data_IF_945639083427
#
_entry.id   IF_945639083427
#
_cell.length_a   1.000
_cell.length_b   1.000
_cell.length_c   1.000
_cell.angle_alpha   90.00
_cell.angle_beta   90.00
_cell.angle_gamma   90.00
#
_symmetry.space_group_name_H-M   'P 1'
#
loop_
_entity.id
_entity.type
_entity.pdbx_description
1 polymer ?
2 non-polymer ?
3 non-polymer ?
4 water ?
#
# COMPACT_ATOMS: atom_id res chain seq x y z
N UNK A 7 4.52 -22.13 8.86
CA UNK A 7 4.31 -20.76 9.34
C UNK A 7 3.11 -20.68 10.29
N UNK A 8 2.14 -21.59 10.13
CA UNK A 8 0.90 -21.51 10.90
C UNK A 8 1.08 -21.89 12.37
N UNK A 9 2.18 -22.58 12.72
CA UNK A 9 2.48 -22.88 14.12
C UNK A 9 2.68 -21.62 14.93
N UNK A 10 2.95 -20.49 14.26
CA UNK A 10 3.09 -19.19 14.88
C UNK A 10 1.74 -18.52 15.13
N UNK A 11 0.67 -19.09 14.61
CA UNK A 11 -0.64 -18.47 14.64
C UNK A 11 -1.48 -19.03 15.78
N UNK A 12 -2.21 -18.13 16.43
CA UNK A 12 -3.21 -18.51 17.43
C UNK A 12 -4.46 -19.04 16.74
N UNK A 13 -4.90 -20.22 17.12
CA UNK A 13 -6.16 -20.77 16.64
C UNK A 13 -7.26 -20.25 17.55
N UNK A 14 -8.21 -19.51 16.99
CA UNK A 14 -9.25 -18.83 17.75
C UNK A 14 -10.54 -19.64 17.64
N UNK A 15 -11.25 -19.76 18.76
CA UNK A 15 -12.49 -20.53 18.66
C UNK A 15 -13.60 -19.66 18.06
N UNK A 16 -14.47 -20.24 17.23
CA UNK A 16 -15.55 -19.44 16.64
C UNK A 16 -16.45 -18.71 17.63
N UNK A 17 -16.64 -19.26 18.84
CA UNK A 17 -17.53 -18.55 19.76
C UNK A 17 -16.92 -17.25 20.26
N UNK A 18 -15.62 -17.03 20.04
CA UNK A 18 -14.97 -15.77 20.40
C UNK A 18 -15.14 -14.68 19.34
N UNK A 19 -15.70 -15.00 18.19
CA UNK A 19 -15.69 -14.12 17.02
C UNK A 19 -17.12 -13.80 16.65
N UNK A 20 -17.45 -12.50 16.61
CA UNK A 20 -18.75 -12.05 16.09
C UNK A 20 -18.49 -11.22 14.85
N UNK A 21 -19.06 -11.62 13.73
CA UNK A 21 -19.04 -10.80 12.53
C UNK A 21 -20.21 -9.83 12.60
N UNK A 22 -19.96 -8.57 12.29
CA UNK A 22 -21.01 -7.56 12.45
C UNK A 22 -21.40 -6.87 11.16
N UNK A 23 -20.44 -6.53 10.33
CA UNK A 23 -20.71 -5.82 9.12
C UNK A 23 -19.80 -6.23 7.98
N UNK A 24 -20.32 -6.37 6.80
CA UNK A 24 -19.47 -6.63 5.64
C UNK A 24 -18.77 -5.35 5.23
N UNK A 25 -17.46 -5.42 5.02
CA UNK A 25 -16.65 -4.28 4.61
C UNK A 25 -15.84 -4.55 3.35
N UNK A 26 -15.92 -5.77 2.84
CA UNK A 26 -15.20 -6.18 1.65
C UNK A 26 -15.77 -7.51 1.23
N UNK A 27 -15.62 -7.81 -0.06
CA UNK A 27 -16.23 -9.05 -0.50
C UNK A 27 -15.64 -9.47 -1.83
N UNK A 28 -15.65 -10.78 -2.06
CA UNK A 28 -15.17 -11.39 -3.27
C UNK A 28 -16.03 -12.60 -3.59
N UNK A 29 -15.60 -13.42 -4.55
CA UNK A 29 -16.42 -14.57 -4.94
C UNK A 29 -16.31 -15.74 -3.96
N UNK A 30 -15.24 -15.82 -3.16
CA UNK A 30 -15.03 -16.98 -2.30
C UNK A 30 -14.97 -16.65 -0.81
N UNK A 31 -15.45 -15.47 -0.43
CA UNK A 31 -15.45 -15.06 0.95
C UNK A 31 -15.62 -13.56 1.02
N UNK A 32 -15.72 -13.06 2.25
CA UNK A 32 -15.92 -11.65 2.51
C UNK A 32 -14.97 -11.22 3.62
N UNK A 33 -14.88 -9.90 3.80
CA UNK A 33 -14.19 -9.32 4.94
C UNK A 33 -15.25 -8.62 5.79
N UNK A 34 -15.20 -8.83 7.09
CA UNK A 34 -16.14 -8.24 8.04
C UNK A 34 -15.41 -7.40 9.07
N UNK A 35 -16.11 -6.38 9.58
CA UNK A 35 -15.76 -5.81 10.85
C UNK A 35 -16.45 -6.64 11.92
N UNK A 36 -15.74 -6.89 13.01
CA UNK A 36 -16.30 -7.73 14.05
C UNK A 36 -15.63 -7.46 15.38
N UNK A 37 -15.96 -8.31 16.37
CA UNK A 37 -15.38 -8.23 17.70
C UNK A 37 -14.78 -9.58 18.04
N UNK A 38 -13.71 -9.55 18.85
CA UNK A 38 -12.97 -10.75 19.24
C UNK A 38 -12.90 -10.84 20.77
N UNK A 39 -13.21 -12.02 21.31
CA UNK A 39 -13.02 -12.33 22.74
C UNK A 39 -11.57 -12.65 23.04
N UNK A 45 -12.82 -8.68 27.76
CA UNK A 45 -12.31 -7.47 27.12
C UNK A 45 -12.37 -7.61 25.61
N UNK A 46 -13.50 -7.25 25.02
CA UNK A 46 -13.69 -7.47 23.58
C UNK A 46 -13.12 -6.31 22.77
N UNK A 47 -12.52 -6.65 21.63
CA UNK A 47 -11.80 -5.69 20.80
C UNK A 47 -12.27 -5.80 19.36
N UNK A 48 -12.34 -4.70 18.62
CA UNK A 48 -12.72 -4.80 17.21
C UNK A 48 -11.63 -5.45 16.40
N UNK A 49 -12.07 -6.20 15.38
CA UNK A 49 -11.17 -6.94 14.52
C UNK A 49 -11.76 -6.92 13.12
N UNK A 50 -10.91 -7.18 12.14
CA UNK A 50 -11.36 -7.48 10.80
C UNK A 50 -11.25 -8.99 10.64
N UNK A 51 -12.18 -9.55 9.87
CA UNK A 51 -12.34 -10.98 9.74
C UNK A 51 -12.51 -11.31 8.27
N UNK A 52 -11.61 -12.11 7.71
CA UNK A 52 -11.73 -12.49 6.31
C UNK A 52 -12.07 -13.98 6.27
N UNK A 53 -13.09 -14.35 5.50
CA UNK A 53 -13.55 -15.75 5.44
C UNK A 53 -13.19 -16.40 4.10
N UNK A 54 -13.19 -17.74 4.12
CA UNK A 54 -13.02 -18.58 2.94
C UNK A 54 -14.13 -19.63 2.96
N UNK A 55 -15.02 -19.59 1.97
CA UNK A 55 -16.21 -20.44 1.99
C UNK A 55 -15.89 -21.88 1.57
N UNK A 56 -16.70 -22.80 2.09
CA UNK A 56 -16.62 -24.21 1.76
C UNK A 56 -16.66 -24.42 0.25
N UNK A 57 -15.96 -25.46 -0.21
CA UNK A 57 -15.77 -25.70 -1.62
C UNK A 57 -14.46 -25.16 -2.13
N UNK A 58 -13.71 -24.46 -1.29
CA UNK A 58 -12.44 -23.92 -1.74
C UNK A 58 -11.52 -25.06 -2.19
N UNK A 59 -10.66 -24.73 -3.14
CA UNK A 59 -9.67 -25.65 -3.66
C UNK A 59 -8.44 -25.72 -2.75
N UNK A 60 -7.59 -26.71 -3.05
CA UNK A 60 -6.32 -26.81 -2.34
C UNK A 60 -5.48 -25.55 -2.53
N UNK A 61 -5.43 -25.05 -3.76
CA UNK A 61 -4.69 -23.81 -4.02
C UNK A 61 -5.29 -22.64 -3.27
N UNK A 62 -6.63 -22.54 -3.22
CA UNK A 62 -7.22 -21.46 -2.44
C UNK A 62 -6.87 -21.58 -0.96
N UNK A 63 -6.91 -22.80 -0.41
CA UNK A 63 -6.56 -22.98 1.00
C UNK A 63 -5.10 -22.61 1.26
N UNK A 64 -4.20 -23.02 0.38
CA UNK A 64 -2.78 -22.70 0.53
C UNK A 64 -2.56 -21.20 0.41
N UNK A 65 -3.21 -20.56 -0.56
CA UNK A 65 -3.06 -19.10 -0.69
C UNK A 65 -3.63 -18.35 0.51
N UNK A 66 -4.81 -18.78 1.00
CA UNK A 66 -5.52 -18.08 2.06
C UNK A 66 -4.79 -18.20 3.38
N UNK A 67 -4.48 -19.43 3.79
CA UNK A 67 -3.71 -19.61 5.02
C UNK A 67 -2.27 -19.18 4.84
N UNK A 68 -1.79 -19.11 3.59
CA UNK A 68 -0.46 -18.57 3.33
C UNK A 68 -0.36 -17.09 3.63
N UNK A 69 -1.44 -16.34 3.39
CA UNK A 69 -1.42 -14.93 3.75
C UNK A 69 -1.27 -14.77 5.25
N UNK A 70 -2.03 -15.55 6.03
CA UNK A 70 -1.90 -15.47 7.48
C UNK A 70 -0.53 -15.97 7.92
N UNK A 71 -0.01 -17.01 7.25
CA UNK A 71 1.31 -17.51 7.59
C UNK A 71 2.39 -16.46 7.43
N UNK A 72 2.34 -15.74 6.30
CA UNK A 72 3.30 -14.65 6.06
C UNK A 72 3.14 -13.54 7.09
N UNK A 73 1.90 -13.06 7.29
CA UNK A 73 1.64 -11.97 8.23
C UNK A 73 2.08 -12.34 9.65
N UNK A 74 1.95 -13.61 10.02
CA UNK A 74 2.37 -14.04 11.34
C UNK A 74 3.88 -14.01 11.57
N UNK A 75 4.65 -13.89 10.49
CA UNK A 75 6.10 -13.78 10.60
C UNK A 75 6.57 -12.37 10.90
N UNK A 76 5.68 -11.39 10.87
CA UNK A 76 6.08 -10.00 10.96
C UNK A 76 5.58 -9.41 12.29
N UNK A 77 6.37 -8.48 12.85
CA UNK A 77 5.97 -7.71 14.02
C UNK A 77 6.50 -6.29 13.86
N UNK A 78 5.67 -5.41 13.31
CA UNK A 78 6.12 -4.04 13.04
C UNK A 78 4.91 -3.12 13.09
N UNK A 79 5.13 -1.92 13.63
CA UNK A 79 4.04 -0.95 13.80
C UNK A 79 3.30 -0.67 12.48
N UNK A 80 4.02 -0.71 11.34
CA UNK A 80 3.46 -0.32 10.05
C UNK A 80 3.09 -1.53 9.17
N UNK A 81 2.85 -2.67 9.79
CA UNK A 81 2.44 -3.88 9.09
C UNK A 81 1.22 -4.43 9.82
N UNK A 82 0.18 -4.77 9.07
CA UNK A 82 -1.05 -5.24 9.72
C UNK A 82 -0.76 -6.42 10.61
N UNK A 83 -1.32 -6.40 11.83
CA UNK A 83 -1.08 -7.41 12.85
C UNK A 83 -2.12 -8.52 12.73
N UNK A 84 -1.63 -9.76 12.70
CA UNK A 84 -2.50 -10.94 12.75
C UNK A 84 -2.88 -11.24 14.20
N UNK A 85 -4.17 -11.42 14.46
CA UNK A 85 -4.60 -11.91 15.77
C UNK A 85 -4.69 -13.42 15.81
N UNK A 86 -5.11 -14.04 14.72
CA UNK A 86 -5.17 -15.49 14.70
C UNK A 86 -6.03 -15.98 13.55
N UNK A 87 -6.24 -17.30 13.54
CA UNK A 87 -6.98 -17.93 12.46
C UNK A 87 -8.01 -18.89 13.05
N UNK A 88 -9.06 -19.12 12.28
CA UNK A 88 -9.97 -20.23 12.51
C UNK A 88 -9.75 -21.15 11.33
N UNK A 89 -9.11 -22.29 11.59
CA UNK A 89 -8.89 -23.27 10.56
C UNK A 89 -9.52 -24.60 10.91
N UNK A 90 -9.83 -24.86 12.18
CA UNK A 90 -10.42 -26.13 12.56
C UNK A 90 -11.93 -26.18 12.36
N UNK A 91 -12.56 -25.05 12.05
CA UNK A 91 -13.97 -25.00 11.76
C UNK A 91 -14.15 -24.30 10.42
N UNK A 92 -15.30 -24.51 9.80
CA UNK A 92 -15.57 -23.86 8.52
C UNK A 92 -16.76 -22.94 8.74
N UNK A 93 -16.79 -21.77 8.05
CA UNK A 93 -15.77 -21.31 7.11
C UNK A 93 -14.50 -20.90 7.83
N UNK A 94 -13.38 -21.08 7.16
CA UNK A 94 -12.13 -20.65 7.76
C UNK A 94 -12.05 -19.14 7.78
N UNK A 95 -11.24 -18.61 8.71
CA UNK A 95 -11.20 -17.18 8.93
C UNK A 95 -9.77 -16.75 9.25
N UNK A 96 -9.41 -15.54 8.82
CA UNK A 96 -8.20 -14.84 9.28
C UNK A 96 -8.68 -13.60 10.01
N UNK A 97 -8.12 -13.35 11.20
CA UNK A 97 -8.58 -12.29 12.07
C UNK A 97 -7.39 -11.37 12.30
N UNK A 98 -7.58 -10.08 12.00
CA UNK A 98 -6.50 -9.11 12.17
C UNK A 98 -6.97 -7.93 12.99
N UNK A 99 -6.04 -7.05 13.34
CA UNK A 99 -6.48 -5.78 13.91
C UNK A 99 -7.40 -5.06 12.93
N UNK A 100 -8.28 -4.21 13.46
CA UNK A 100 -9.25 -3.48 12.66
C UNK A 100 -8.74 -2.06 12.43
N UNK A 101 -8.60 -1.67 11.17
CA UNK A 101 -8.12 -0.35 10.80
C UNK A 101 -9.37 0.50 10.52
N UNK A 102 -9.62 1.48 11.39
CA UNK A 102 -10.93 2.13 11.39
C UNK A 102 -11.18 3.00 10.18
N UNK A 103 -10.14 3.42 9.45
CA UNK A 103 -10.38 4.35 8.35
C UNK A 103 -10.19 3.70 6.98
N UNK A 104 -9.98 2.39 6.95
CA UNK A 104 -10.04 1.69 5.66
C UNK A 104 -8.83 1.92 4.77
N UNK A 105 -9.06 1.71 3.48
CA UNK A 105 -7.98 1.79 2.50
C UNK A 105 -7.56 3.23 2.25
N UNK A 106 -6.26 3.44 2.14
CA UNK A 106 -5.73 4.79 2.06
C UNK A 106 -6.21 5.54 0.81
N UNK A 107 -6.33 4.85 -0.35
CA UNK A 107 -6.71 5.58 -1.57
C UNK A 107 -8.12 6.15 -1.47
N UNK A 108 -9.04 5.33 -0.98
CA UNK A 108 -10.41 5.80 -0.79
C UNK A 108 -10.51 6.83 0.31
N UNK A 109 -9.76 6.63 1.40
CA UNK A 109 -9.70 7.58 2.51
C UNK A 109 -9.26 8.96 2.01
N UNK A 110 -8.14 9.04 1.28
CA UNK A 110 -7.70 10.35 0.80
C UNK A 110 -8.71 11.01 -0.14
N UNK A 111 -9.37 10.22 -1.00
CA UNK A 111 -10.31 10.80 -1.96
C UNK A 111 -11.53 11.33 -1.24
N UNK A 112 -11.87 10.77 -0.09
CA UNK A 112 -12.99 11.21 0.72
C UNK A 112 -12.63 12.34 1.68
N UNK A 113 -11.37 12.64 1.84
CA UNK A 113 -10.88 13.63 2.79
C UNK A 113 -10.04 14.67 2.09
N UNK A 114 -10.41 15.01 0.84
CA UNK A 114 -9.54 15.85 0.01
C UNK A 114 -9.25 17.17 0.71
N UNK A 115 -7.98 17.49 0.88
CA UNK A 115 -7.60 18.77 1.46
C UNK A 115 -7.67 18.86 2.97
N UNK A 116 -7.96 17.77 3.66
CA UNK A 116 -8.26 17.88 5.10
C UNK A 116 -7.06 17.71 5.99
N UNK A 117 -5.87 17.41 5.45
CA UNK A 117 -4.69 17.18 6.28
C UNK A 117 -3.61 18.21 6.01
N UNK A 118 -2.73 18.38 6.98
CA UNK A 118 -1.55 19.19 6.76
C UNK A 118 -0.50 18.44 5.94
N UNK A 119 0.42 19.21 5.35
CA UNK A 119 1.53 18.59 4.64
C UNK A 119 2.33 17.68 5.57
N UNK A 120 2.52 18.11 6.81
CA UNK A 120 3.27 17.31 7.76
C UNK A 120 2.54 15.99 8.05
N UNK A 121 1.20 16.03 8.16
CA UNK A 121 0.46 14.79 8.33
C UNK A 121 0.66 13.86 7.16
N UNK A 122 0.56 14.39 5.94
CA UNK A 122 0.73 13.53 4.75
C UNK A 122 2.14 12.93 4.70
N UNK A 123 3.16 13.74 4.98
CA UNK A 123 4.53 13.20 5.02
C UNK A 123 4.69 12.17 6.12
N UNK A 124 4.02 12.36 7.28
CA UNK A 124 4.06 11.35 8.33
C UNK A 124 3.49 10.03 7.87
N UNK A 125 2.41 10.09 7.09
CA UNK A 125 1.84 8.86 6.56
C UNK A 125 2.86 8.15 5.67
N UNK A 126 3.53 8.90 4.82
CA UNK A 126 4.57 8.31 3.95
C UNK A 126 5.70 7.69 4.74
N UNK A 127 6.16 8.37 5.80
CA UNK A 127 7.21 7.80 6.64
C UNK A 127 6.78 6.45 7.21
N UNK A 128 5.54 6.33 7.67
CA UNK A 128 5.06 5.07 8.20
C UNK A 128 5.05 3.98 7.15
N UNK A 129 4.51 4.30 5.97
CA UNK A 129 4.54 3.32 4.88
C UNK A 129 5.97 2.92 4.55
N UNK A 130 6.88 3.88 4.48
CA UNK A 130 8.26 3.56 4.18
C UNK A 130 8.91 2.68 5.25
N UNK A 131 8.59 2.93 6.53
CA UNK A 131 9.15 2.09 7.59
C UNK A 131 8.64 0.67 7.48
N UNK A 132 7.35 0.48 7.18
CA UNK A 132 6.84 -0.87 6.99
C UNK A 132 7.52 -1.55 5.83
N UNK A 133 7.69 -0.82 4.72
CA UNK A 133 8.36 -1.38 3.54
C UNK A 133 9.83 -1.68 3.81
N UNK A 134 10.53 -0.85 4.60
CA UNK A 134 11.92 -1.17 4.90
C UNK A 134 12.00 -2.48 5.69
N UNK A 135 11.07 -2.64 6.64
CA UNK A 135 10.99 -3.88 7.38
C UNK A 135 10.74 -5.07 6.47
N UNK A 136 9.73 -4.98 5.60
CA UNK A 136 9.45 -6.10 4.70
C UNK A 136 10.67 -6.41 3.84
N UNK A 137 11.29 -5.37 3.25
CA UNK A 137 12.46 -5.61 2.40
C UNK A 137 13.58 -6.30 3.17
N UNK A 138 13.81 -5.87 4.39
CA UNK A 138 14.91 -6.46 5.14
C UNK A 138 14.59 -7.83 5.65
N UNK A 139 13.31 -8.15 5.76
CA UNK A 139 12.85 -9.50 6.05
C UNK A 139 12.78 -10.36 4.80
N UNK A 140 13.24 -9.85 3.64
CA UNK A 140 13.30 -10.61 2.40
C UNK A 140 11.93 -10.87 1.82
N UNK A 141 11.02 -9.92 2.01
CA UNK A 141 9.68 -9.99 1.44
C UNK A 141 9.50 -8.88 0.41
N UNK A 142 9.23 -9.29 -0.84
CA UNK A 142 8.96 -8.35 -1.92
C UNK A 142 7.44 -8.27 -2.05
N UNK A 143 6.89 -7.05 -1.97
CA UNK A 143 5.43 -6.94 -1.91
C UNK A 143 4.79 -7.19 -3.27
N UNK A 144 5.33 -6.57 -4.33
CA UNK A 144 4.87 -6.65 -5.71
C UNK A 144 3.62 -5.84 -6.05
N UNK A 145 2.83 -5.39 -5.05
CA UNK A 145 1.57 -4.72 -5.33
C UNK A 145 1.42 -3.54 -4.41
N UNK A 146 2.51 -2.80 -4.18
CA UNK A 146 2.42 -1.64 -3.30
C UNK A 146 1.69 -0.51 -4.03
N UNK A 147 0.66 0.01 -3.38
CA UNK A 147 -0.22 1.03 -3.93
C UNK A 147 -1.07 1.50 -2.75
N UNK A 148 -1.62 2.72 -2.88
CA UNK A 148 -2.40 3.23 -1.74
C UNK A 148 -3.60 2.34 -1.45
N UNK A 149 -4.15 1.64 -2.46
CA UNK A 149 -5.27 0.73 -2.23
C UNK A 149 -4.92 -0.43 -1.32
N UNK A 150 -3.62 -0.71 -1.13
CA UNK A 150 -3.19 -1.81 -0.28
C UNK A 150 -2.60 -1.33 1.03
N UNK A 151 -2.80 -0.07 1.39
CA UNK A 151 -2.42 0.46 2.69
C UNK A 151 -3.69 0.72 3.46
N UNK A 152 -3.68 0.40 4.74
CA UNK A 152 -4.82 0.66 5.62
C UNK A 152 -4.46 1.70 6.62
N UNK A 153 -5.50 2.41 7.08
CA UNK A 153 -5.31 3.60 7.95
C UNK A 153 -6.15 3.45 9.21
N UNK A 154 -5.52 3.69 10.37
CA UNK A 154 -6.25 3.59 11.63
C UNK A 154 -6.60 4.96 12.19
N UNK A 155 -7.22 4.94 13.39
CA UNK A 155 -7.71 6.19 14.01
C UNK A 155 -6.61 7.06 14.59
N UNK A 156 -5.33 6.63 14.56
CA UNK A 156 -4.20 7.47 14.86
C UNK A 156 -3.50 7.96 13.58
N UNK A 157 -4.12 7.72 12.42
CA UNK A 157 -3.56 8.10 11.13
C UNK A 157 -2.35 7.23 10.78
N UNK A 158 -2.21 6.12 11.47
CA UNK A 158 -1.09 5.23 11.17
C UNK A 158 -1.44 4.43 9.94
N UNK A 159 -0.50 4.42 8.98
CA UNK A 159 -0.64 3.67 7.75
C UNK A 159 0.11 2.35 7.86
N UNK A 160 -0.56 1.28 7.52
CA UNK A 160 0.03 -0.05 7.62
C UNK A 160 -0.10 -0.78 6.28
N UNK A 161 1.00 -1.40 5.86
CA UNK A 161 1.03 -2.18 4.63
C UNK A 161 0.19 -3.43 4.80
N UNK A 162 -0.60 -3.75 3.77
CA UNK A 162 -1.44 -4.96 3.80
C UNK A 162 -1.30 -5.64 2.46
N UNK A 163 -2.10 -6.70 2.31
CA UNK A 163 -2.19 -7.50 1.07
C UNK A 163 -0.95 -8.37 0.89
N UNK A 164 -0.88 -9.48 1.63
CA UNK A 164 0.27 -10.39 1.61
C UNK A 164 -0.07 -11.72 0.95
N UNK A 165 0.96 -12.38 0.45
CA UNK A 165 0.78 -13.70 -0.11
C UNK A 165 1.73 -13.92 -1.27
N UNK A 166 1.50 -15.03 -1.96
CA UNK A 166 2.31 -15.31 -3.15
C UNK A 166 1.52 -14.94 -4.39
N UNK A 167 1.05 -15.94 -5.13
CA UNK A 167 0.33 -15.69 -6.37
C UNK A 167 -0.99 -14.95 -6.14
N UNK A 168 -1.57 -15.06 -4.95
CA UNK A 168 -2.87 -14.43 -4.70
C UNK A 168 -2.80 -12.91 -4.78
N UNK A 169 -1.63 -12.32 -4.54
CA UNK A 169 -1.55 -10.86 -4.46
C UNK A 169 -1.90 -10.22 -5.79
N UNK A 170 -1.22 -10.62 -6.86
CA UNK A 170 -1.54 -10.05 -8.17
C UNK A 170 -2.77 -10.68 -8.81
N UNK A 171 -3.12 -11.91 -8.42
CA UNK A 171 -4.32 -12.54 -8.97
C UNK A 171 -5.59 -11.87 -8.46
N UNK A 172 -5.62 -11.52 -7.18
CA UNK A 172 -6.81 -10.96 -6.54
C UNK A 172 -7.03 -9.48 -6.85
N UNK A 173 -6.00 -8.76 -7.30
CA UNK A 173 -6.11 -7.32 -7.48
C UNK A 173 -6.74 -7.00 -8.83
N UNK A 174 -7.88 -6.31 -8.88
CA UNK A 174 -8.45 -5.93 -10.20
C UNK A 174 -7.58 -4.97 -10.98
N UNK A 175 -6.72 -4.18 -10.31
CA UNK A 175 -5.83 -3.28 -11.03
C UNK A 175 -4.75 -4.01 -11.81
N UNK A 176 -4.54 -5.31 -11.54
CA UNK A 176 -3.53 -6.09 -12.23
C UNK A 176 -4.13 -6.70 -13.49
N UNK A 177 -3.56 -6.35 -14.65
CA UNK A 177 -4.09 -6.74 -15.94
C UNK A 177 -3.12 -7.70 -16.63
N UNK A 178 -3.68 -8.56 -17.48
CA UNK A 178 -2.88 -9.50 -18.25
C UNK A 178 -2.14 -8.78 -19.38
N UNK A 184 0.14 -10.77 -15.41
CA UNK A 184 -0.91 -10.03 -14.71
C UNK A 184 -0.30 -9.11 -13.68
N UNK A 185 -0.29 -7.82 -13.96
CA UNK A 185 0.25 -6.90 -12.99
C UNK A 185 -0.41 -5.53 -13.05
N UNK A 186 -0.28 -4.70 -12.01
CA UNK A 186 -0.92 -3.37 -11.98
C UNK A 186 0.03 -2.37 -12.63
N UNK A 187 -0.08 -2.21 -13.93
CA UNK A 187 1.02 -1.66 -14.73
C UNK A 187 1.52 -0.33 -14.21
N UNK A 188 0.61 0.62 -13.92
CA UNK A 188 1.07 1.98 -13.67
C UNK A 188 1.67 2.18 -12.28
N UNK A 189 1.66 1.15 -11.43
CA UNK A 189 2.37 1.18 -10.17
C UNK A 189 3.66 0.39 -10.23
N UNK A 190 3.95 -0.29 -11.35
CA UNK A 190 5.02 -1.29 -11.41
C UNK A 190 6.25 -0.76 -12.12
N UNK A 191 7.43 -1.12 -11.59
CA UNK A 191 8.66 -0.62 -12.18
C UNK A 191 8.89 -1.24 -13.56
N UNK A 192 9.66 -0.54 -14.39
CA UNK A 192 9.90 -1.03 -15.77
C UNK A 192 10.44 -2.46 -15.83
N UNK A 193 11.43 -2.79 -15.01
CA UNK A 193 12.05 -4.12 -15.12
C UNK A 193 11.10 -5.21 -14.69
N UNK A 194 10.14 -4.88 -13.80
CA UNK A 194 9.17 -5.87 -13.40
C UNK A 194 8.19 -6.14 -14.53
N UNK A 195 7.80 -5.10 -15.26
CA UNK A 195 6.95 -5.26 -16.43
C UNK A 195 7.71 -5.98 -17.55
N UNK A 196 8.91 -5.49 -17.86
CA UNK A 196 9.58 -5.97 -19.07
C UNK A 196 10.13 -7.38 -18.92
N UNK A 197 10.66 -7.74 -17.76
CA UNK A 197 11.25 -9.07 -17.67
C UNK A 197 10.93 -9.79 -16.36
N UNK A 198 9.91 -9.36 -15.64
CA UNK A 198 9.38 -10.07 -14.49
C UNK A 198 10.31 -9.99 -13.28
N UNK A 199 11.15 -8.96 -13.21
CA UNK A 199 12.12 -8.80 -12.11
C UNK A 199 11.49 -7.97 -10.98
N UNK A 200 10.91 -8.65 -10.02
CA UNK A 200 10.28 -8.00 -8.86
C UNK A 200 11.24 -8.10 -7.71
N UNK A 201 11.63 -6.94 -7.18
CA UNK A 201 12.57 -6.90 -6.06
C UNK A 201 12.14 -5.79 -5.12
N UNK A 202 12.86 -5.62 -4.01
CA UNK A 202 12.58 -4.45 -3.18
C UNK A 202 12.81 -3.16 -3.94
N UNK A 203 13.65 -3.14 -4.98
CA UNK A 203 13.84 -1.91 -5.73
C UNK A 203 12.68 -1.63 -6.69
N UNK A 204 11.96 -2.69 -7.16
CA UNK A 204 10.74 -2.38 -7.87
C UNK A 204 9.66 -1.91 -6.88
N UNK A 205 9.68 -2.39 -5.63
CA UNK A 205 8.77 -1.85 -4.64
C UNK A 205 9.09 -0.41 -4.35
N UNK A 206 10.36 0.03 -4.42
CA UNK A 206 10.66 1.45 -4.26
C UNK A 206 10.01 2.28 -5.35
N UNK A 207 10.07 1.81 -6.62
CA UNK A 207 9.34 2.53 -7.68
C UNK A 207 7.87 2.70 -7.28
N UNK A 208 7.26 1.60 -6.86
CA UNK A 208 5.86 1.67 -6.45
C UNK A 208 5.67 2.64 -5.31
N UNK A 209 6.59 2.64 -4.36
CA UNK A 209 6.48 3.61 -3.27
C UNK A 209 6.47 5.04 -3.80
N UNK A 210 7.31 5.35 -4.78
CA UNK A 210 7.25 6.67 -5.41
C UNK A 210 5.87 6.98 -5.93
N UNK A 211 5.21 5.99 -6.54
CA UNK A 211 3.83 6.22 -6.99
C UNK A 211 2.93 6.49 -5.79
N UNK A 212 3.08 5.70 -4.71
CA UNK A 212 2.26 5.93 -3.54
C UNK A 212 2.52 7.33 -2.98
N UNK A 213 3.78 7.80 -2.96
CA UNK A 213 4.03 9.20 -2.56
C UNK A 213 3.17 10.17 -3.36
N UNK A 214 3.11 9.98 -4.68
CA UNK A 214 2.32 10.85 -5.53
C UNK A 214 0.84 10.68 -5.22
N UNK A 215 0.37 9.45 -5.01
CA UNK A 215 -1.04 9.28 -4.61
C UNK A 215 -1.35 10.03 -3.32
N UNK A 216 -0.49 9.93 -2.32
CA UNK A 216 -0.78 10.60 -1.04
C UNK A 216 -0.81 12.12 -1.24
N UNK A 217 0.21 12.67 -1.90
CA UNK A 217 0.31 14.12 -1.98
C UNK A 217 -0.78 14.74 -2.84
N UNK A 218 -1.42 13.97 -3.72
CA UNK A 218 -2.52 14.43 -4.56
C UNK A 218 -3.87 14.06 -4.00
N UNK A 219 -3.92 13.48 -2.81
CA UNK A 219 -5.19 13.04 -2.23
C UNK A 219 -5.88 12.02 -3.09
N UNK A 220 -5.08 11.11 -3.66
CA UNK A 220 -5.68 9.95 -4.32
C UNK A 220 -5.99 10.14 -5.78
N UNK A 221 -5.29 11.05 -6.44
CA UNK A 221 -5.41 11.12 -7.90
C UNK A 221 -4.93 9.79 -8.52
N UNK A 222 -5.54 9.41 -9.62
CA UNK A 222 -5.10 8.19 -10.28
C UNK A 222 -3.83 8.44 -11.08
N UNK A 223 -2.77 7.69 -10.85
CA UNK A 223 -1.51 7.93 -11.56
C UNK A 223 -1.71 7.88 -13.08
N UNK A 224 -1.20 8.91 -13.75
CA UNK A 224 -1.22 9.01 -15.20
C UNK A 224 -2.60 9.29 -15.77
N UNK A 225 -3.57 9.57 -14.93
CA UNK A 225 -4.92 9.95 -15.40
C UNK A 225 -5.42 8.93 -16.40
N UNK A 226 -5.93 9.35 -17.56
CA UNK A 226 -6.60 8.43 -18.45
C UNK A 226 -5.67 7.84 -19.48
N UNK A 227 -4.35 7.99 -19.35
CA UNK A 227 -3.48 7.27 -20.28
C UNK A 227 -3.77 5.79 -20.16
N UNK A 228 -3.71 5.06 -21.30
CA UNK A 228 -3.82 3.63 -21.27
C UNK A 228 -2.53 3.01 -20.74
N UNK A 229 -2.61 1.72 -20.40
CA UNK A 229 -1.40 1.02 -19.91
C UNK A 229 -0.26 1.14 -20.90
N UNK A 230 -0.53 0.96 -22.20
CA UNK A 230 0.58 1.06 -23.14
C UNK A 230 1.10 2.48 -23.26
N UNK A 231 0.22 3.48 -23.19
CA UNK A 231 0.68 4.86 -23.18
C UNK A 231 1.52 5.20 -21.94
N UNK A 232 1.21 4.60 -20.80
CA UNK A 232 2.04 4.81 -19.60
C UNK A 232 3.41 4.21 -19.81
N UNK A 233 3.47 2.98 -20.32
CA UNK A 233 4.75 2.31 -20.53
C UNK A 233 5.61 3.06 -21.53
N UNK A 234 4.99 3.50 -22.63
CA UNK A 234 5.71 4.27 -23.64
C UNK A 234 6.21 5.58 -23.06
N UNK A 235 5.38 6.28 -22.28
CA UNK A 235 5.82 7.54 -21.70
C UNK A 235 7.02 7.33 -20.76
N UNK A 236 6.95 6.32 -19.89
CA UNK A 236 8.03 6.08 -18.95
C UNK A 236 9.31 5.75 -19.71
N UNK A 237 9.18 4.91 -20.73
CA UNK A 237 10.37 4.53 -21.49
C UNK A 237 10.98 5.68 -22.23
N UNK A 238 10.17 6.66 -22.63
CA UNK A 238 10.62 7.90 -23.28
C UNK A 238 11.13 8.94 -22.28
N UNK A 239 11.07 8.65 -20.97
CA UNK A 239 11.65 9.49 -19.94
C UNK A 239 10.68 10.42 -19.25
N UNK A 240 9.40 10.34 -19.60
CA UNK A 240 8.43 11.18 -18.90
C UNK A 240 8.17 10.63 -17.52
N UNK A 241 7.83 11.54 -16.60
CA UNK A 241 7.45 11.12 -15.25
C UNK A 241 6.26 11.95 -14.79
N UNK A 242 5.59 11.48 -13.75
CA UNK A 242 4.44 12.23 -13.22
C UNK A 242 4.88 13.62 -12.77
N UNK A 243 4.04 14.64 -12.97
CA UNK A 243 4.40 16.01 -12.63
C UNK A 243 4.18 16.24 -11.13
N UNK A 244 4.63 17.39 -10.68
CA UNK A 244 4.53 17.68 -9.24
C UNK A 244 3.06 17.79 -8.82
N UNK A 245 2.67 17.18 -7.70
CA UNK A 245 1.36 17.50 -7.14
C UNK A 245 1.28 18.98 -6.78
N UNK A 246 0.05 19.45 -6.59
CA UNK A 246 -0.17 20.79 -6.05
C UNK A 246 0.29 20.84 -4.59
N UNK A 247 0.90 21.96 -4.19
CA UNK A 247 1.30 22.20 -2.81
C UNK A 247 2.23 21.12 -2.26
N UNK A 248 3.18 20.66 -3.11
CA UNK A 248 4.02 19.55 -2.69
C UNK A 248 5.38 20.08 -2.31
N UNK A 249 5.89 19.75 -1.13
CA UNK A 249 7.26 20.13 -0.80
C UNK A 249 8.25 19.70 -1.86
N UNK A 250 9.18 20.60 -2.18
CA UNK A 250 10.20 20.28 -3.17
C UNK A 250 10.99 19.03 -2.78
N UNK A 251 11.32 18.86 -1.50
CA UNK A 251 12.10 17.69 -1.10
C UNK A 251 11.35 16.39 -1.37
N UNK A 252 10.02 16.43 -1.16
CA UNK A 252 9.18 15.24 -1.41
C UNK A 252 9.08 14.93 -2.89
N UNK A 253 8.93 15.95 -3.74
CA UNK A 253 8.92 15.67 -5.17
C UNK A 253 10.27 15.17 -5.66
N UNK A 254 11.37 15.75 -5.16
CA UNK A 254 12.70 15.20 -5.52
C UNK A 254 12.81 13.74 -5.12
N UNK A 255 12.30 13.39 -3.94
CA UNK A 255 12.40 12.01 -3.47
C UNK A 255 11.59 11.07 -4.34
N UNK A 256 10.34 11.44 -4.68
CA UNK A 256 9.57 10.52 -5.53
C UNK A 256 10.21 10.39 -6.91
N UNK A 257 10.79 11.45 -7.42
CA UNK A 257 11.47 11.34 -8.68
C UNK A 257 12.63 10.38 -8.68
N UNK A 258 13.37 10.35 -7.60
CA UNK A 258 14.50 9.44 -7.54
C UNK A 258 14.04 7.98 -7.41
N UNK A 259 12.84 7.76 -6.83
CA UNK A 259 12.27 6.41 -6.84
C UNK A 259 11.96 5.92 -8.25
N UNK A 260 11.81 6.85 -9.22
CA UNK A 260 11.45 6.48 -10.58
C UNK A 260 12.64 6.52 -11.52
N UNK A 261 13.84 6.34 -11.01
CA UNK A 261 14.95 6.15 -11.93
C UNK A 261 14.81 4.85 -12.69
N UNK A 262 15.09 4.93 -14.00
CA UNK A 262 15.01 3.73 -14.82
C UNK A 262 16.00 2.69 -14.35
N UNK A 263 17.20 3.12 -13.96
CA UNK A 263 18.23 2.19 -13.53
C UNK A 263 17.96 1.87 -12.08
N UNK A 264 17.68 0.60 -11.82
CA UNK A 264 17.31 0.13 -10.48
C UNK A 264 18.33 0.57 -9.45
N UNK A 265 19.64 0.53 -9.79
CA UNK A 265 20.67 0.78 -8.79
C UNK A 265 20.74 2.23 -8.36
N UNK A 266 20.15 3.15 -9.12
CA UNK A 266 20.14 4.57 -8.80
C UNK A 266 18.95 4.95 -7.94
N UNK A 267 18.05 3.99 -7.66
CA UNK A 267 16.93 4.31 -6.78
C UNK A 267 17.38 4.28 -5.31
N UNK A 268 16.81 5.14 -4.48
CA UNK A 268 17.07 5.00 -3.03
C UNK A 268 16.63 3.64 -2.55
N UNK A 269 17.28 3.16 -1.46
CA UNK A 269 16.70 2.03 -0.71
C UNK A 269 15.67 2.57 0.26
N UNK A 270 14.81 1.66 0.75
CA UNK A 270 13.87 2.12 1.78
C UNK A 270 14.61 2.68 2.99
N UNK A 271 15.82 2.18 3.29
CA UNK A 271 16.56 2.79 4.40
C UNK A 271 16.82 4.26 4.13
N UNK A 272 17.12 4.61 2.89
CA UNK A 272 17.35 6.01 2.58
C UNK A 272 16.08 6.81 2.64
N UNK A 273 14.98 6.23 2.15
CA UNK A 273 13.69 6.91 2.16
C UNK A 273 13.25 7.22 3.59
N UNK A 274 13.30 6.22 4.49
CA UNK A 274 12.93 6.44 5.88
C UNK A 274 13.82 7.52 6.50
N UNK A 275 15.12 7.48 6.22
CA UNK A 275 16.03 8.46 6.79
C UNK A 275 15.67 9.88 6.36
N UNK A 276 15.46 10.07 5.05
CA UNK A 276 15.14 11.40 4.52
C UNK A 276 13.82 11.90 5.06
N UNK A 277 12.79 11.04 5.04
CA UNK A 277 11.49 11.47 5.56
C UNK A 277 11.56 11.81 7.03
N UNK A 278 12.33 11.05 7.79
CA UNK A 278 12.43 11.36 9.21
C UNK A 278 13.14 12.69 9.44
N UNK A 279 14.17 13.00 8.65
CA UNK A 279 14.84 14.29 8.79
C UNK A 279 13.93 15.44 8.42
N UNK A 280 13.13 15.27 7.35
CA UNK A 280 12.20 16.34 6.96
C UNK A 280 11.15 16.58 8.03
N UNK A 281 10.61 15.50 8.62
CA UNK A 281 9.60 15.65 9.66
C UNK A 281 10.19 16.31 10.90
N UNK A 282 11.43 16.00 11.22
CA UNK A 282 12.03 16.53 12.45
C UNK A 282 12.51 17.95 12.29
N UNK A 283 12.65 18.44 11.05
CA UNK A 283 12.83 19.87 10.76
C UNK A 283 11.71 20.34 9.84
N UNK A 284 10.48 20.46 10.33
CA UNK A 284 9.33 20.57 9.42
C UNK A 284 9.30 21.83 8.57
N UNK A 285 10.09 22.85 8.92
CA UNK A 285 10.18 24.02 8.04
C UNK A 285 10.79 23.66 6.70
N UNK A 286 11.54 22.56 6.62
CA UNK A 286 12.04 22.09 5.34
C UNK A 286 10.91 21.79 4.37
N UNK A 287 9.71 21.53 4.87
CA UNK A 287 8.60 21.15 4.01
C UNK A 287 7.82 22.36 3.50
N UNK A 288 8.17 23.57 3.96
CA UNK A 288 7.50 24.76 3.49
C UNK A 288 7.97 25.22 2.11
N UNK A 289 9.12 24.78 1.65
CA UNK A 289 9.58 25.10 0.31
C UNK A 289 8.92 24.18 -0.71
N UNK A 290 8.11 24.72 -1.62
CA UNK A 290 7.26 23.92 -2.49
C UNK A 290 7.84 23.82 -3.88
N UNK A 291 7.71 22.64 -4.49
CA UNK A 291 8.02 22.51 -5.90
C UNK A 291 7.00 23.30 -6.71
N UNK A 292 7.48 23.94 -7.80
CA UNK A 292 6.59 24.68 -8.69
C UNK A 292 5.54 23.75 -9.29
N UNK A 293 4.29 24.19 -9.30
CA UNK A 293 3.19 23.44 -9.89
C UNK A 293 2.89 24.05 -11.26
N UNK A 294 2.91 23.23 -12.31
CA UNK A 294 2.62 23.66 -13.70
C UNK A 294 1.12 23.65 -13.90
N UNK A 295 0.49 24.79 -13.92
CA UNK A 295 -0.97 24.82 -14.07
C UNK A 295 -1.35 24.32 -15.46
N UNK A 296 -2.44 23.56 -15.53
CA UNK A 296 -2.91 23.06 -16.81
C UNK A 296 -3.95 23.99 -17.42
N UNK A 297 -4.25 25.08 -16.72
CA UNK A 297 -5.32 26.00 -17.08
C UNK A 297 -4.80 27.41 -16.84
N UNK A 298 -5.31 28.34 -17.64
CA UNK A 298 -4.95 29.75 -17.52
C UNK A 298 -6.20 30.54 -17.22
N UNK A 299 -6.24 31.20 -16.06
CA UNK A 299 -7.29 32.14 -15.71
C UNK A 299 -6.64 33.51 -15.59
N UNK A 300 -7.08 34.44 -16.42
CA UNK A 300 -6.57 35.81 -16.41
C UNK A 300 -7.75 36.78 -16.27
N UNK A 301 -7.58 37.82 -15.47
CA UNK A 301 -8.64 38.80 -15.28
C UNK A 301 -8.04 40.20 -15.38
N UNK A 302 -8.74 41.15 -16.02
CA UNK A 302 -8.30 42.55 -16.13
C UNK A 302 -8.11 43.20 -14.75
X LIG B 1 -16.48 -0.73 9.50
X LIG B 1 -17.13 0.28 9.18
X LIG B 1 -17.62 1.14 9.95
X LIG B 1 -17.37 0.45 7.69
X LIG B 1 -16.12 0.04 6.96
X LIG B 1 -17.42 1.92 7.33
X LIG B 1 -16.01 2.34 7.66
X LIG B 1 -15.21 1.19 7.15
X LIG B 1 -13.90 1.32 6.92
X LIG B 1 -13.37 2.43 7.13
X LIG B 1 -13.10 0.27 6.44
X LIG B 1 -12.22 -0.40 7.30
X LIG B 1 -13.11 -0.11 5.09
X LIG B 1 -12.28 -1.14 4.65
X LIG B 1 -11.40 -1.77 5.51
X LIG B 1 -11.38 -1.42 6.86
X LIG B 1 -10.56 -1.93 7.80
X LIG B 1 -9.86 -3.07 7.68
X LIG B 1 -9.84 -4.24 6.43
X LIG B 1 -8.99 -3.46 8.64
X LIG B 1 -8.35 -4.64 8.39
X LIG B 1 -8.68 -5.23 7.22
X LIG B 1 -8.25 -6.40 6.67
X LIG B 1 -8.57 -6.65 5.51
X LIG B 1 -7.52 -7.28 7.41
X LIG B 1 -7.07 -8.47 6.86
X LIG B 1 -5.95 -8.49 6.03
X LIG B 1 -5.12 -7.03 5.62
X LIG B 1 -5.49 -9.70 5.51
X LIG B 1 -6.13 -10.90 5.84
X LIG B 1 -7.25 -10.90 6.68
X LIG B 1 -7.71 -9.67 7.19
X LIG B 1 -8.82 -9.66 8.04
X LIG C 1 -9.34 13.80 -11.76
X LIG C 1 -8.66 14.99 -11.38
X LIG C 1 -9.20 13.57 -13.26
X LIG C 1 -10.04 14.51 -13.97
#
# INVERSE_FOLDING_TARGET
>A
GDPNQAVLKFTTEIHPSCVTRQKVIGAGEFGEVYKGMLKTSSGKKEVPVAIKTLKAGYTEKQRVDFLGEAGIMGQFSHHNIIRLEGVISKYKPMMIITEYMENGALDKFLREKDGEFSVLQLVGMLRGIAAGMKYLANMNYVHRDLAARNILVNSNLVCKVSDFGLSRVLEDDPEATYTTSGGKIPIRWTAPEAISYRKFTSASDVWSFGIVMWEVMTYGERPYWELSNHEVMKAINDGFRLPTPMDCPSAIYQLMMQCWQQERARRPKFADIVSILDKLIRAPDSLKTLADFDPRVSIRLPSTSG
>B hetero
1 90T OAV CAU OAW CAT CAX CAS CAR NAQ CAP OAY CAO CAZ CAN CAM CAL CAK NAJ CAI SBA NAH CAG CAF CAE OBB NAD CAC CAB CL1 CBG CBF CBE CBC CBD
>C hetero
1 EDO C1 O1 C2 O2
#
